data_IF_297569775362
#
_entry.id   IF_297569775362
#
_cell.length_a   1.000
_cell.length_b   1.000
_cell.length_c   1.000
_cell.angle_alpha   90.00
_cell.angle_beta   90.00
_cell.angle_gamma   90.00
#
_symmetry.space_group_name_H-M   'P 1'
#
loop_
_entity.id
_entity.type
_entity.pdbx_description
1 polymer ?
#
# COMPACT_ATOMS: atom_id res chain seq x y z
N UNK A 1 53.30 23.68 -10.65
CA UNK A 1 52.36 22.39 -10.04
C UNK A 1 51.87 20.89 -10.81
N UNK A 2 52.70 19.61 -10.62
CA UNK A 2 52.76 18.40 -12.09
C UNK A 2 51.32 17.65 -11.39
N UNK A 3 50.27 18.52 -12.43
CA UNK A 3 49.00 17.04 -11.98
C UNK A 3 49.07 16.21 -12.40
N UNK A 4 49.47 14.51 -11.82
CA UNK A 4 49.91 13.72 -12.18
C UNK A 4 48.25 13.08 -13.56
N UNK A 5 48.81 12.44 -14.30
CA UNK A 5 47.43 11.62 -14.66
C UNK A 5 46.98 10.84 -14.02
N UNK A 6 45.38 10.95 -14.17
CA UNK A 6 44.53 9.67 -13.21
C UNK A 6 44.65 8.36 -14.26
N UNK A 7 45.90 7.49 -13.95
CA UNK A 7 45.82 6.14 -14.28
C UNK A 7 44.23 5.15 -13.82
N UNK A 8 43.48 4.49 -14.30
CA UNK A 8 42.60 3.62 -14.15
C UNK A 8 43.05 2.74 -12.48
N UNK A 9 44.38 2.15 -12.39
CA UNK A 9 44.76 1.66 -11.14
C UNK A 9 44.45 2.62 -10.11
N UNK A 10 44.80 3.65 -10.17
CA UNK A 10 44.66 4.77 -9.05
C UNK A 10 42.93 5.30 -8.97
N UNK A 11 42.46 5.14 -9.88
CA UNK A 11 40.90 5.49 -9.96
C UNK A 11 40.22 3.98 -8.83
N UNK A 12 41.03 3.17 -9.32
CA UNK A 12 40.03 1.75 -8.50
C UNK A 12 40.88 1.85 -6.96
N UNK A 13 41.91 2.28 -6.53
CA UNK A 13 42.85 2.32 -5.07
C UNK A 13 41.47 3.75 -4.37
N UNK A 14 41.13 4.95 -5.17
CA UNK A 14 40.42 5.60 -4.72
C UNK A 14 38.73 5.12 -4.68
N UNK A 15 38.11 4.46 -5.15
CA UNK A 15 37.16 4.15 -5.18
C UNK A 15 36.81 2.88 -4.04
N UNK A 16 37.92 2.64 -3.81
CA UNK A 16 37.98 1.26 -2.80
C UNK A 16 38.09 1.96 -1.27
N UNK A 17 39.08 2.84 -1.04
CA UNK A 17 38.83 3.55 -0.14
C UNK A 17 37.53 4.08 0.39
N UNK A 18 36.78 4.96 -0.73
CA UNK A 18 35.51 5.50 -0.58
C UNK A 18 34.34 4.84 0.23
N UNK A 19 34.26 3.18 -0.04
CA UNK A 19 33.45 2.26 0.51
C UNK A 19 33.42 1.43 1.62
N UNK A 20 34.70 1.48 2.00
CA UNK A 20 35.05 1.81 3.91
C UNK A 20 34.22 2.62 5.03
N UNK A 21 34.31 3.70 3.90
CA UNK A 21 33.90 5.05 5.34
C UNK A 21 32.17 5.08 5.64
N UNK A 22 31.57 4.52 4.67
CA UNK A 22 29.86 4.50 4.75
C UNK A 22 29.21 3.76 5.81
N UNK A 23 30.03 2.31 5.50
CA UNK A 23 29.35 1.33 6.65
C UNK A 23 29.41 1.48 7.99
N UNK A 24 30.09 2.58 8.18
CA UNK A 24 29.82 2.65 10.08
C UNK A 24 28.93 3.87 10.29
N UNK A 25 28.10 4.36 9.91
CA UNK A 25 26.50 4.80 10.39
C UNK A 25 25.30 4.46 9.80
N UNK A 26 25.57 3.21 9.59
CA UNK A 26 23.91 2.52 9.47
C UNK A 26 23.58 2.71 11.25
N UNK A 27 22.78 3.65 11.76
CA UNK A 27 21.93 3.66 12.47
C UNK A 27 21.08 2.80 12.05
N UNK A 28 21.11 1.87 12.83
CA UNK A 28 20.21 0.88 12.64
C UNK A 28 18.51 1.78 13.19
N UNK A 29 18.09 2.29 12.08
CA UNK A 29 16.51 2.68 12.19
C UNK A 29 15.91 1.27 12.63
N UNK A 30 15.78 1.13 14.23
CA UNK A 30 14.73 -0.05 14.52
C UNK A 30 13.64 1.08 14.55
N UNK A 31 12.81 0.00 13.72
CA UNK A 31 11.16 0.46 13.58
C UNK A 31 10.88 1.04 15.32
N UNK A 32 10.37 1.97 15.76
CA UNK A 32 10.01 2.36 16.81
C UNK A 32 8.79 1.34 16.91
N UNK A 33 8.88 0.40 17.38
CA UNK A 33 7.37 -0.70 17.41
C UNK A 33 6.87 -0.21 19.21
N UNK A 34 5.56 0.86 18.80
CA UNK A 34 5.24 1.39 19.83
C UNK A 34 4.51 0.18 20.40
N UNK A 35 5.39 -0.44 21.70
CA UNK A 35 4.70 -1.15 22.49
C UNK A 35 3.58 -1.46 23.22
N UNK A 36 3.03 0.11 23.00
CA UNK A 36 1.52 0.79 23.69
C UNK A 36 0.47 1.34 22.59
N UNK A 37 -0.29 1.31 22.29
CA UNK A 37 -1.44 2.29 21.36
C UNK A 37 -1.24 4.10 22.20
N UNK A 38 -0.80 4.42 21.33
CA UNK A 38 -1.06 6.39 21.61
C UNK A 38 -2.47 6.37 22.28
N UNK A 39 -2.63 7.25 23.27
CA UNK A 39 -3.88 7.73 23.77
C UNK A 39 -4.98 8.03 22.44
N UNK A 40 -6.33 7.33 22.74
CA UNK A 40 -7.90 7.45 21.99
C UNK A 40 -6.98 6.68 20.48
N UNK A 41 -6.03 5.89 20.41
CA UNK A 41 -5.94 4.94 19.33
C UNK A 41 -6.18 3.47 19.98
N UNK A 42 -6.40 3.04 20.91
CA UNK A 42 -6.33 1.85 21.33
C UNK A 42 -7.53 1.15 20.85
N UNK A 43 -7.78 -0.52 20.36
CA UNK A 43 -8.48 -1.13 19.98
C UNK A 43 -8.44 -0.24 18.56
N UNK A 44 -9.51 -0.78 17.75
CA UNK A 44 -10.24 -0.62 16.50
C UNK A 44 -10.33 0.86 16.81
N UNK A 45 -9.92 1.31 15.31
CA UNK A 45 -10.33 2.41 15.11
C UNK A 45 -10.47 2.78 13.26
N UNK A 46 -11.53 3.55 12.53
CA UNK A 46 -11.82 3.68 11.53
C UNK A 46 -11.53 5.37 10.93
N UNK A 47 -11.09 5.74 9.80
CA UNK A 47 -10.56 6.71 9.20
C UNK A 47 -11.49 6.61 8.18
N UNK A 48 -12.59 7.85 7.13
CA UNK A 48 -12.37 8.37 6.05
C UNK A 48 -11.35 9.17 5.48
N UNK A 49 -10.61 8.64 4.80
CA UNK A 49 -9.00 9.86 4.58
C UNK A 49 -9.31 9.63 2.69
N UNK A 50 -9.54 10.44 2.27
CA UNK A 50 -10.27 10.75 0.65
C UNK A 50 -11.16 9.77 0.30
N UNK A 51 -10.78 8.72 -0.73
CA UNK A 51 -11.38 7.83 -1.58
C UNK A 51 -10.60 6.30 -1.00
N UNK A 52 -10.41 6.80 0.66
CA UNK A 52 -10.25 5.41 1.44
C UNK A 52 -10.34 5.34 2.69
N UNK A 53 -11.02 4.25 3.18
CA UNK A 53 -11.06 3.85 4.47
C UNK A 53 -9.75 3.42 4.92
N UNK A 54 -9.78 3.22 5.98
CA UNK A 54 -8.02 3.22 7.08
C UNK A 54 -9.30 2.19 7.86
N UNK A 55 -9.04 1.18 8.56
CA UNK A 55 -8.80 0.65 9.53
C UNK A 55 -8.01 0.35 10.58
N UNK A 56 -7.76 0.47 11.64
CA UNK A 56 -6.39 0.35 12.44
C UNK A 56 -6.56 -0.62 13.78
N UNK A 57 -5.73 -1.17 14.37
CA UNK A 57 -5.81 -1.98 15.93
C UNK A 57 -4.89 -1.57 16.54
N UNK A 58 -4.97 -0.83 17.44
CA UNK A 58 -4.03 -0.25 18.35
C UNK A 58 -2.93 0.48 17.90
N UNK A 59 -2.83 1.46 16.89
CA UNK A 59 -2.43 2.72 15.56
C UNK A 59 -2.04 1.89 14.59
N UNK A 60 -1.87 0.00 14.72
CA UNK A 60 -1.12 -0.49 13.43
C UNK A 60 -2.84 -0.63 12.27
N UNK A 61 -2.15 -0.09 11.17
CA UNK A 61 -3.38 -0.60 9.99
C UNK A 61 -3.56 -2.42 9.67
N UNK A 62 -4.89 -2.40 10.18
CA UNK A 62 -5.24 -3.56 9.76
C UNK A 62 -5.61 -3.79 8.54
N UNK A 63 -6.57 -2.87 7.74
CA UNK A 63 -6.47 -3.00 6.49
C UNK A 63 -6.76 -1.47 5.75
N UNK A 64 -7.20 -1.39 4.34
CA UNK A 64 -7.37 -0.47 3.97
C UNK A 64 -8.40 -0.22 2.58
N UNK A 65 -9.89 0.16 2.62
CA UNK A 65 -10.34 0.08 1.43
C UNK A 65 -10.34 1.38 0.45
N UNK A 66 -9.54 1.35 -0.84
CA UNK A 66 -8.95 1.76 -1.52
C UNK A 66 -10.22 2.28 -2.98
N UNK A 67 -10.48 3.14 -3.17
CA UNK A 67 -11.74 3.26 -3.97
C UNK A 67 -12.08 4.87 -4.91
N UNK A 68 -10.54 5.31 -5.10
CA UNK A 68 -9.91 6.21 -6.23
C UNK A 68 -10.60 5.72 -7.31
N UNK A 69 -10.94 7.24 -7.93
CA UNK A 69 -11.30 7.02 -9.49
C UNK A 69 -10.73 6.80 -10.30
N UNK A 70 -9.40 6.60 -10.78
CA UNK A 70 -8.09 5.75 -11.17
C UNK A 70 -7.91 4.44 -11.13
N UNK A 71 -8.70 3.76 -10.02
CA UNK A 71 -8.04 2.22 -10.16
C UNK A 71 -9.47 1.69 -10.65
N UNK A 72 -9.06 0.13 -11.19
CA UNK A 72 -9.95 -0.06 -12.26
C UNK A 72 -11.47 -0.87 -11.40
N UNK A 73 -11.00 -1.01 -9.74
CA UNK A 73 -12.42 -1.46 -8.96
C UNK A 73 -11.61 -0.91 -7.68
N UNK A 74 -12.63 -0.89 -6.29
CA UNK A 74 -12.13 -0.66 -5.17
C UNK A 74 -11.75 -2.13 -4.61
N UNK A 75 -10.61 -1.75 -3.76
CA UNK A 75 -9.92 -3.09 -3.34
C UNK A 75 -9.72 -2.87 -1.53
N UNK A 76 -9.72 -4.04 -0.75
CA UNK A 76 -8.88 -3.88 0.49
C UNK A 76 -7.01 -4.18 0.16
N UNK A 77 -6.16 -3.65 0.23
CA UNK A 77 -4.81 -3.90 0.46
C UNK A 77 -4.79 -2.44 1.38
N UNK A 78 -3.54 -2.81 2.63
CA UNK A 78 -3.09 -4.19 2.70
C UNK A 78 -4.62 -5.21 3.55
N UNK A 79 -3.97 -6.13 3.75
CA UNK A 79 -4.18 -7.11 5.14
C UNK A 79 -3.76 -7.71 6.25
N UNK A 80 -4.06 -7.14 7.03
CA UNK A 80 -2.93 -7.76 7.82
C UNK A 80 -3.46 -8.86 8.66
N UNK A 81 -2.65 -9.79 8.16
CA UNK A 81 -2.12 -11.35 8.77
C UNK A 81 -2.44 -11.53 10.69
N UNK A 82 -3.43 -11.88 11.34
CA UNK A 82 -3.40 -11.85 12.49
C UNK A 82 -2.50 -12.42 13.80
N UNK A 83 -1.77 -13.33 12.86
CA UNK A 83 -0.30 -13.49 13.70
C UNK A 83 0.68 -12.74 13.88
N UNK A 84 1.31 -12.14 12.60
CA UNK A 84 2.48 -11.47 12.33
C UNK A 84 2.13 -10.11 12.08
N UNK A 85 1.02 -9.45 11.69
CA UNK A 85 0.60 -8.27 11.69
C UNK A 85 0.93 -7.82 9.88
N UNK A 86 1.93 -8.67 9.47
CA UNK A 86 2.16 -8.43 8.12
C UNK A 86 1.48 -8.90 7.16
N UNK A 87 0.96 -7.86 5.77
CA UNK A 87 0.25 -7.83 4.87
C UNK A 87 0.40 -9.13 4.36
N UNK A 88 -1.04 -9.76 3.97
CA UNK A 88 -1.12 -11.31 3.49
C UNK A 88 -1.47 -10.55 2.06
N UNK A 89 -1.93 -9.38 2.05
CA UNK A 89 -1.99 -8.73 0.07
C UNK A 89 -1.19 -8.24 -0.53
N UNK A 90 -0.93 -7.95 -1.73
CA UNK A 90 0.11 -7.07 -2.64
C UNK A 90 -0.81 -6.13 -3.26
N UNK A 91 -0.63 -4.68 -3.43
CA UNK A 91 -0.64 -3.90 -3.72
C UNK A 91 -0.52 -4.20 -5.61
N UNK A 92 0.50 -5.21 -5.74
CA UNK A 92 0.84 -5.25 -7.29
C UNK A 92 1.76 -6.81 -7.50
N UNK A 93 1.38 -7.75 -8.47
CA UNK A 93 2.21 -8.39 -8.68
C UNK A 93 2.69 -8.69 -9.68
N UNK A 94 4.14 -9.19 -10.64
CA UNK A 94 4.58 -9.53 -11.90
C UNK A 94 4.25 -10.80 -11.90
N UNK A 95 3.45 -11.90 -12.77
CA UNK A 95 3.08 -11.27 -14.46
C UNK A 95 1.64 -10.44 -14.21
N UNK A 96 0.75 -10.15 -13.08
CA UNK A 96 -0.33 -10.09 -13.00
C UNK A 96 -0.73 -9.11 -12.03
N UNK A 97 -0.35 -7.80 -12.26
CA UNK A 97 -0.58 -6.63 -11.93
C UNK A 97 -1.96 -6.52 -11.18
N UNK A 98 -3.09 -7.41 -11.92
CA UNK A 98 -4.41 -7.07 -11.02
C UNK A 98 -4.76 -8.50 -10.09
N UNK A 99 -3.69 -9.03 -9.75
CA UNK A 99 -3.91 -10.09 -8.58
C UNK A 99 -4.03 -9.24 -6.98
N UNK A 100 -4.48 -7.87 -7.03
CA UNK A 100 -3.77 -7.21 -6.09
C UNK A 100 -4.91 -6.62 -5.27
N UNK A 101 -4.62 -6.53 -3.68
CA UNK A 101 -5.80 -6.55 -2.45
C UNK A 101 -6.60 -8.07 -2.50
N UNK A 102 -7.89 -7.93 -1.80
CA UNK A 102 -8.98 -8.21 -1.94
C UNK A 102 -9.76 -7.49 -2.70
N UNK A 103 -10.74 -7.74 -3.47
CA UNK A 103 -12.04 -7.27 -3.85
C UNK A 103 -13.39 -8.39 -4.40
N UNK A 104 -14.06 -7.45 -4.72
CA UNK A 104 -15.04 -8.59 -5.39
C UNK A 104 -15.51 -8.40 -6.50
N UNK A 105 -15.24 -9.04 -7.63
CA UNK A 105 -15.28 -9.64 -9.10
C UNK A 105 -15.95 -10.39 -9.63
N UNK A 106 -16.41 -9.48 -10.93
CA UNK A 106 -17.00 -10.43 -12.00
C UNK A 106 -16.67 -10.75 -13.07
N UNK A 107 -16.61 -11.56 -14.27
CA UNK A 107 -16.16 -11.68 -15.48
C UNK A 107 -16.66 -12.86 -16.04
N UNK A 108 -17.14 -12.03 -17.24
CA UNK A 108 -17.68 -11.01 -18.05
C UNK A 108 -19.19 -10.35 -17.55
N UNK A 109 -19.44 -9.58 -17.37
CA UNK A 109 -20.23 -8.86 -16.84
C UNK A 109 -21.12 -7.80 -17.80
N UNK A 110 -21.72 -8.11 -19.24
CA UNK A 110 -22.42 -7.15 -19.57
C UNK A 110 -21.51 -6.41 -21.05
N UNK A 111 -20.55 -7.65 -21.47
CA UNK A 111 -19.53 -7.29 -22.36
C UNK A 111 -18.29 -6.90 -21.62
N UNK A 112 -18.04 -5.69 -20.57
CA UNK A 112 -17.06 -5.11 -19.56
C UNK A 112 -16.33 -5.94 -19.23
N UNK A 113 -14.95 -5.50 -19.11
CA UNK A 113 -13.58 -5.93 -18.91
C UNK A 113 -13.22 -5.18 -17.37
N UNK A 114 -13.74 -5.80 -16.19
CA UNK A 114 -13.68 -4.86 -14.95
C UNK A 114 -12.69 -5.23 -14.11
N UNK A 115 -11.92 -6.49 -14.45
CA UNK A 115 -10.87 -6.87 -13.36
C UNK A 115 -9.49 -7.07 -14.43
N UNK A 116 -9.10 -7.46 -15.01
CA UNK A 116 -7.82 -7.22 -16.40
C UNK A 116 -7.23 -5.99 -15.73
N UNK A 117 -5.61 -5.95 -16.26
CA UNK A 117 -5.02 -4.87 -16.56
C UNK A 117 -5.16 -4.09 -17.85
N UNK A 118 -6.40 -4.07 -18.54
CA UNK A 118 -6.74 -2.99 -19.47
C UNK A 118 -7.21 -2.04 -18.97
N UNK A 119 -6.97 -1.08 -20.37
CA UNK A 119 -7.55 0.68 -20.16
C UNK A 119 -9.09 0.50 -19.47
N UNK A 120 -9.41 1.66 -18.88
CA UNK A 120 -10.51 1.87 -17.80
C UNK A 120 -12.03 2.09 -18.83
N UNK A 121 -12.20 2.24 -19.78
CA UNK A 121 -12.59 2.18 -20.76
C UNK A 121 -13.26 0.80 -21.47
N UNK A 122 -13.02 -0.28 -21.08
CA UNK A 122 -13.35 -1.72 -21.43
C UNK A 122 -13.69 -2.18 -20.34
N UNK A 123 -14.12 -1.62 -19.17
CA UNK A 123 -14.69 -1.62 -18.01
C UNK A 123 -13.97 -0.86 -16.91
N UNK A 124 -14.96 -0.35 -15.93
CA UNK A 124 -14.30 0.25 -14.71
C UNK A 124 -15.76 -0.12 -13.58
N UNK A 125 -15.58 -0.45 -12.05
CA UNK A 125 -16.19 -0.38 -11.14
C UNK A 125 -15.79 0.88 -10.45
N UNK A 126 -16.66 1.39 -10.90
CA UNK A 126 -16.69 3.03 -10.36
C UNK A 126 -17.35 3.22 -9.13
N UNK A 127 -16.42 3.70 -7.65
CA UNK A 127 -17.14 4.45 -6.45
C UNK A 127 -17.37 5.50 -6.74
N UNK A 128 -18.72 5.82 -6.44
CA UNK A 128 -19.69 7.48 -6.55
C UNK A 128 -19.44 7.81 -5.41
N UNK A 129 -19.85 7.28 -3.91
CA UNK A 129 -20.02 7.60 -2.69
C UNK A 129 -19.20 6.34 -1.75
N UNK A 130 -18.24 7.08 -0.53
CA UNK A 130 -17.53 6.21 0.11
C UNK A 130 -17.87 6.91 1.27
N UNK A 131 -18.49 6.12 2.51
CA UNK A 131 -19.26 6.80 3.73
C UNK A 131 -18.73 5.69 5.05
N UNK A 132 -17.79 6.15 5.62
CA UNK A 132 -17.51 5.58 6.66
C UNK A 132 -18.51 5.96 7.91
N UNK A 133 -19.61 4.66 8.12
CA UNK A 133 -21.04 4.50 8.54
C UNK A 133 -20.80 4.70 10.35
N UNK A 134 -19.55 3.66 10.66
CA UNK A 134 -19.70 3.41 12.18
C UNK A 134 -18.28 3.20 11.91
N UNK A 135 -17.44 3.68 13.54
CA UNK A 135 -16.09 3.27 14.21
C UNK A 135 -16.51 3.16 15.45
N UNK A 136 -16.24 2.00 16.20
CA UNK A 136 -15.99 1.19 17.85
C UNK A 136 -14.71 0.84 17.97
N UNK A 137 -14.65 0.67 18.87
CA UNK A 137 -13.06 0.14 19.66
C UNK A 137 -13.26 -1.42 19.17
N UNK A 138 -14.20 -2.02 18.38
CA UNK A 138 -14.40 -3.52 18.25
C UNK A 138 -14.70 -4.23 16.81
N UNK A 139 -15.59 -2.96 16.07
CA UNK A 139 -16.18 -3.01 14.37
C UNK A 139 -15.53 -1.56 13.58
N UNK A 140 -16.10 -2.17 13.00
CA UNK A 140 -15.68 -0.83 11.56
C UNK A 140 -17.18 -0.89 10.66
N UNK A 141 -17.93 -0.57 10.44
CA UNK A 141 -19.01 -0.42 8.98
C UNK A 141 -18.99 0.53 8.10
N UNK A 142 -18.42 0.41 6.74
CA UNK A 142 -18.42 1.56 6.04
C UNK A 142 -19.18 1.40 4.64
N UNK A 143 -19.62 2.12 4.08
CA UNK A 143 -20.41 1.95 2.83
C UNK A 143 -20.01 2.27 1.27
N UNK A 144 -19.42 1.49 0.27
CA UNK A 144 -19.52 2.68 -1.03
C UNK A 144 -20.34 1.89 -2.28
N UNK A 145 -21.07 3.00 -2.60
CA UNK A 145 -22.13 2.89 -4.04
C UNK A 145 -21.15 2.79 -5.11
N UNK A 146 -21.22 2.11 -5.64
CA UNK A 146 -20.25 1.98 -7.28
C UNK A 146 -21.28 1.78 -8.34
N UNK A 147 -21.03 2.10 -9.18
CA UNK A 147 -21.12 2.47 -10.97
C UNK A 147 -20.00 0.83 -11.54
N UNK A 148 -21.03 0.50 -12.62
CA UNK A 148 -20.26 -0.28 -13.16
C UNK A 148 -20.15 -0.07 -14.63
N UNK A 149 -19.51 1.08 -14.59
CA UNK A 149 -19.29 2.11 -15.95
C UNK A 149 -18.68 1.06 -17.17
N UNK A 150 -18.95 1.38 -18.93
CA UNK A 150 -17.93 0.51 -19.97
C UNK A 150 -18.28 1.84 -20.87
#
# INVERSE_FOLDING_TARGET
MNSQPLDRRHWLQVAAGSLAGTCLATSWAEAIDFTKPVPGAEKLTGYLNGSQVLIRWNNRLLTGYRAHASLKYPYFNPLAGPASGLSVTAESALPYPHHRGLWLGCDPVNGGNYWSDGPLEQGQIKSTKLELTAATKESAQFQNDCQWVR
#
